data_IF_739157860394
#
_entry.id   IF_739157860394
#
_cell.length_a   1.000
_cell.length_b   1.000
_cell.length_c   1.000
_cell.angle_alpha   90.00
_cell.angle_beta   90.00
_cell.angle_gamma   90.00
#
_symmetry.space_group_name_H-M   'P 1'
#
loop_
_entity.id
_entity.type
_entity.pdbx_description
1 polymer ?
#
# COMPACT_ATOMS: atom_id res chain seq x y z
N UNK A 1 3.70 -0.97 10.63
CA UNK A 1 2.92 -0.30 10.41
C UNK A 1 1.94 0.69 11.17
N UNK A 2 1.57 1.64 10.65
CA UNK A 2 0.44 2.22 12.14
C UNK A 2 -0.59 1.35 12.23
N UNK A 3 -1.35 0.06 11.16
CA UNK A 3 -2.10 -0.86 11.51
C UNK A 3 -1.60 -1.75 12.68
N UNK A 4 -0.28 -2.49 11.85
CA UNK A 4 0.30 -3.38 13.10
C UNK A 4 0.01 -2.29 14.97
N UNK A 5 0.50 -1.39 14.80
CA UNK A 5 0.20 -0.42 16.01
C UNK A 5 -1.06 -0.99 16.22
N UNK A 6 -2.12 -0.29 16.10
CA UNK A 6 -3.37 -0.46 15.52
C UNK A 6 -3.81 -2.03 16.38
N UNK A 7 -3.43 -2.75 15.53
CA UNK A 7 -3.85 -3.99 16.15
C UNK A 7 -3.33 -4.44 17.22
N UNK A 8 -2.12 -4.82 17.40
CA UNK A 8 -1.32 -4.08 19.03
C UNK A 8 -2.04 -3.70 20.12
N UNK A 9 -2.81 -2.22 19.56
CA UNK A 9 -3.46 -1.93 20.79
C UNK A 9 -4.77 -2.41 20.68
N UNK A 10 -5.15 -3.18 20.66
CA UNK A 10 -6.54 -3.86 20.34
C UNK A 10 -7.40 -3.00 19.27
N UNK A 11 -7.09 -1.95 19.10
CA UNK A 11 -8.01 -1.72 18.18
C UNK A 11 -8.17 -2.10 16.60
N UNK A 12 -9.50 -1.38 15.78
CA UNK A 12 -9.76 -2.10 14.52
C UNK A 12 -8.43 -1.77 13.31
N UNK A 13 -8.46 -2.80 12.48
CA UNK A 13 -7.77 -2.58 11.10
C UNK A 13 -8.42 -1.58 10.44
N UNK A 14 -8.10 -0.50 9.67
CA UNK A 14 -8.77 0.50 9.16
C UNK A 14 -8.85 -0.40 7.50
N UNK A 15 -9.95 -0.44 6.74
CA UNK A 15 -9.96 -0.46 5.22
C UNK A 15 -11.01 0.48 4.85
N UNK A 16 -10.06 1.05 3.52
CA UNK A 16 -11.60 2.05 2.68
C UNK A 16 -12.38 0.60 2.12
N UNK A 17 -13.92 1.39 2.16
CA UNK A 17 -15.21 0.48 2.16
C UNK A 17 -15.26 -1.04 2.52
N UNK A 18 -14.73 -2.53 1.63
CA UNK A 18 -14.95 -3.08 2.11
C UNK A 18 -13.16 -3.98 2.50
N UNK A 19 -12.30 -3.12 1.50
CA UNK A 19 -11.21 -3.34 1.57
C UNK A 19 -10.84 -4.75 0.71
N UNK A 20 -11.61 -4.77 -0.44
CA UNK A 20 -11.80 -5.86 -1.56
C UNK A 20 -12.01 -5.06 -3.14
N UNK A 21 -11.88 -4.27 -3.03
CA UNK A 21 -12.28 -3.51 -4.13
C UNK A 21 -10.69 -3.01 -5.21
N UNK A 22 -9.50 -2.66 -4.37
CA UNK A 22 -8.17 -2.62 -4.95
C UNK A 22 -7.07 -4.11 -4.49
N UNK A 23 -6.15 -3.90 -5.50
CA UNK A 23 -5.30 -5.13 -4.96
C UNK A 23 -3.82 -4.74 -5.33
N UNK A 24 -2.84 -5.15 -4.80
CA UNK A 24 -1.45 -4.62 -5.31
C UNK A 24 -0.68 -6.17 -5.05
N UNK A 25 0.42 -6.67 -5.67
CA UNK A 25 1.53 -7.14 -5.40
C UNK A 25 2.95 -6.45 -4.56
N UNK A 26 2.75 -6.95 -2.85
CA UNK A 26 3.79 -6.16 -2.55
C UNK A 26 5.03 -6.59 -2.46
N UNK A 27 5.84 -5.42 -2.90
CA UNK A 27 7.52 -5.78 -2.77
C UNK A 27 8.22 -5.17 -2.21
N UNK A 28 9.59 -6.02 -1.01
CA UNK A 28 10.45 -5.51 -0.14
C UNK A 28 11.30 -4.32 -0.98
N UNK A 29 11.59 -3.27 0.00
CA UNK A 29 12.43 -2.32 -0.30
C UNK A 29 13.96 -2.93 -1.19
N UNK A 30 14.08 -4.21 -0.43
CA UNK A 30 15.66 -4.83 -0.93
C UNK A 30 15.14 -5.50 -1.79
N UNK A 31 14.06 -5.92 -2.82
CA UNK A 31 13.96 -6.37 -3.86
C UNK A 31 13.81 -5.12 -4.94
N UNK A 32 12.54 -4.26 -5.00
CA UNK A 32 12.80 -3.01 -5.52
C UNK A 32 13.99 -2.26 -5.67
N UNK A 33 14.86 -2.04 -4.52
CA UNK A 33 16.50 -1.56 -4.81
C UNK A 33 17.09 -2.69 -5.56
N UNK A 34 17.38 -3.63 -5.89
CA UNK A 34 17.64 -4.62 -6.60
C UNK A 34 17.42 -4.66 -8.04
N UNK A 35 15.84 -4.54 -8.02
CA UNK A 35 15.31 -4.47 -9.51
C UNK A 35 15.81 -3.12 -9.97
N UNK A 36 15.58 -1.58 -9.65
CA UNK A 36 16.15 -0.64 -9.81
C UNK A 36 17.51 -0.86 -10.38
N UNK A 37 18.98 -1.30 -9.36
CA UNK A 37 20.36 -1.59 -9.92
C UNK A 37 20.32 -2.49 -11.12
N UNK A 38 19.90 -3.47 -11.26
CA UNK A 38 19.42 -4.10 -12.29
C UNK A 38 19.38 -3.76 -13.83
N UNK A 39 18.66 -2.47 -14.00
CA UNK A 39 17.76 -1.68 -15.07
C UNK A 39 18.80 -0.74 -15.61
N UNK A 40 20.41 -0.33 -14.31
CA UNK A 40 21.46 0.42 -14.59
C UNK A 40 22.12 -0.36 -16.03
N UNK A 41 22.56 -1.85 -15.83
CA UNK A 41 23.20 -2.04 -16.09
C UNK A 41 22.28 -3.19 -17.53
N UNK A 42 21.32 -2.99 -17.76
CA UNK A 42 19.99 -4.18 -18.56
C UNK A 42 19.41 -3.18 -19.58
N UNK A 43 19.93 -2.88 -20.79
CA UNK A 43 19.54 -2.22 -21.63
C UNK A 43 18.21 -2.42 -21.89
N UNK A 44 17.81 -3.30 -22.13
CA UNK A 44 16.39 -3.93 -22.23
C UNK A 44 15.31 -3.06 -21.19
N UNK A 45 16.09 -3.09 -19.98
CA UNK A 45 14.98 -1.80 -19.05
C UNK A 45 15.11 -0.57 -18.99
N UNK A 46 16.40 -0.02 -20.07
CA UNK A 46 16.13 1.14 -20.33
C UNK A 46 15.21 2.10 -20.93
N UNK A 47 14.67 3.40 -20.24
CA UNK A 47 13.94 4.08 -21.28
C UNK A 47 12.67 3.80 -21.44
N UNK A 48 12.32 3.00 -20.51
CA UNK A 48 10.84 2.04 -20.81
C UNK A 48 9.98 2.42 -19.25
N UNK A 49 8.39 2.40 -19.23
CA UNK A 49 7.95 2.19 -17.87
C UNK A 49 7.95 0.61 -17.92
N UNK A 50 8.20 0.31 -17.03
CA UNK A 50 8.43 -1.27 -16.43
C UNK A 50 7.25 -1.09 -15.39
N UNK A 51 6.17 -2.02 -15.35
CA UNK A 51 5.79 -2.65 -14.16
C UNK A 51 6.03 -3.48 -13.28
N UNK A 52 5.92 -3.95 -12.04
CA UNK A 52 6.90 -5.00 -11.42
C UNK A 52 5.85 -4.60 -10.20
N UNK A 53 5.60 -6.13 -9.06
CA UNK A 53 5.18 -5.95 -8.28
C UNK A 53 5.93 -7.16 -7.65
N UNK A 54 6.05 -7.46 -6.22
CA UNK A 54 6.66 -8.43 -5.31
C UNK A 54 6.31 -10.16 -5.48
N UNK A 55 6.54 -10.70 -5.43
CA UNK A 55 6.15 -12.56 -5.38
C UNK A 55 4.76 -12.81 -4.67
N UNK A 56 4.32 -13.82 -5.69
CA UNK A 56 2.79 -14.09 -5.09
C UNK A 56 2.03 -13.29 -5.45
N UNK A 57 0.52 -13.72 -5.01
CA UNK A 57 -0.50 -13.67 -5.59
C UNK A 57 -0.96 -11.72 -5.15
N UNK A 58 -1.72 -11.46 -6.12
CA UNK A 58 -2.32 -10.25 -5.64
C UNK A 58 -3.14 -10.06 -4.05
N UNK A 59 -2.98 -8.91 -3.50
CA UNK A 59 -3.78 -8.88 -1.80
C UNK A 59 -3.95 -8.04 -1.92
N UNK A 60 -5.50 -8.04 -1.56
CA UNK A 60 -6.29 -6.82 -1.31
C UNK A 60 -5.76 -6.43 0.02
N UNK A 61 -6.26 -5.25 0.38
CA UNK A 61 -6.55 -4.49 1.53
C UNK A 61 -6.50 -5.61 2.81
N UNK A 62 -7.80 -6.26 2.71
CA UNK A 62 -8.45 -7.05 3.52
C UNK A 62 -7.36 -8.53 3.65
N UNK A 63 -6.92 -8.67 2.83
CA UNK A 63 -5.83 -9.81 3.08
C UNK A 63 -4.65 -9.40 3.50
N UNK A 64 -4.15 -8.43 3.20
CA UNK A 64 -3.11 -7.30 4.21
C UNK A 64 -3.01 -7.36 5.32
N UNK A 65 -4.63 -7.01 5.91
CA UNK A 65 -4.62 -6.88 7.20
C UNK A 65 -4.98 -8.22 7.78
N UNK A 66 -5.62 -9.52 7.08
CA UNK A 66 -5.13 -11.08 7.83
C UNK A 66 -4.04 -11.70 7.77
N UNK A 67 -3.26 -11.51 6.79
CA UNK A 67 -1.62 -11.59 6.98
C UNK A 67 -0.87 -11.02 8.72
N UNK A 68 -1.69 -9.62 8.54
CA UNK A 68 -0.86 -8.72 9.61
C UNK A 68 -0.86 -9.49 11.19
N UNK A 69 -2.36 -9.33 11.06
CA UNK A 69 -3.51 -10.25 12.74
C UNK A 69 -2.67 -11.37 12.58
N UNK A 70 -3.06 -12.16 11.67
CA UNK A 70 -2.14 -13.79 11.81
C UNK A 70 -0.32 -13.87 12.54
N UNK A 71 -0.20 -12.99 12.12
CA UNK A 71 1.64 -12.58 12.65
C UNK A 71 1.61 -12.10 13.52
N UNK A 72 0.92 -11.40 14.01
CA UNK A 72 0.97 -10.88 15.44
C UNK A 72 -0.19 -12.02 16.40
N UNK A 73 -1.10 -12.58 16.23
CA UNK A 73 -1.65 -13.70 16.45
C UNK A 73 -2.80 -13.06 17.67
N UNK A 74 -3.24 -11.90 16.83
CA UNK A 74 -4.42 -11.12 17.21
C UNK A 74 -6.20 -11.33 16.33
N UNK A 75 -7.18 -11.91 16.77
CA UNK A 75 -8.27 -11.54 15.79
C UNK A 75 -7.91 -10.35 14.69
N UNK A 76 -8.46 -10.70 13.56
CA UNK A 76 -8.33 -9.18 12.14
C UNK A 76 -10.05 -8.81 12.68
N UNK A 77 -10.33 -7.72 13.68
CA UNK A 77 -11.40 -6.52 13.74
C UNK A 77 -11.22 -5.78 12.57
N UNK A 78 -12.19 -5.29 11.56
CA UNK A 78 -12.09 -4.07 10.51
C UNK A 78 -12.87 -3.40 11.07
N UNK A 79 -12.71 -2.16 10.68
CA UNK A 79 -13.27 -0.83 10.78
C UNK A 79 -13.64 -0.27 9.02
N UNK A 80 -14.50 -0.13 8.44
CA UNK A 80 -14.89 0.44 6.95
C UNK A 80 -14.82 1.65 7.30
N UNK A 81 -14.14 2.38 6.69
CA UNK A 81 -13.98 3.72 6.08
C UNK A 81 -14.52 4.00 4.72
N UNK A 82 -15.71 4.50 4.75
CA UNK A 82 -16.37 5.20 3.30
C UNK A 82 -15.29 5.88 2.39
N UNK A 83 -14.94 5.28 1.00
CA UNK A 83 -14.29 6.39 0.30
C UNK A 83 -14.82 7.70 -0.13
N UNK A 84 -16.25 8.24 0.16
CA UNK A 84 -16.82 9.66 -0.26
C UNK A 84 -16.80 10.51 0.88
N UNK A 85 -15.62 9.46 2.49
CA UNK A 85 -14.91 11.06 3.48
C UNK A 85 -13.87 11.71 2.61
N UNK A 86 -13.32 11.15 1.33
CA UNK A 86 -12.01 11.14 0.59
C UNK A 86 -12.95 12.68 -0.66
N UNK A 87 -13.83 12.30 -0.99
CA UNK A 87 -14.69 13.77 -1.68
C UNK A 87 -14.96 14.84 -0.75
N UNK A 88 -15.05 14.99 0.59
CA UNK A 88 -15.45 15.90 1.57
C UNK A 88 -14.50 16.44 1.48
N UNK A 89 -13.41 15.69 2.46
CA UNK A 89 -12.02 15.62 3.25
C UNK A 89 -10.87 16.58 2.35
N UNK A 90 -10.69 15.86 0.98
CA UNK A 90 -9.83 16.86 -0.38
C UNK A 90 -9.91 17.91 -0.54
N UNK A 91 -11.52 18.28 -0.78
CA UNK A 91 -11.64 19.68 -1.33
C UNK A 91 -11.64 20.67 -0.16
N UNK A 92 -12.50 20.24 1.04
CA UNK A 92 -11.91 21.27 2.10
C UNK A 92 -10.63 21.52 2.79
N UNK A 93 -9.77 20.30 2.43
CA UNK A 93 -8.20 20.81 2.97
C UNK A 93 -7.41 21.97 2.00
N UNK A 94 -7.92 20.92 0.48
CA UNK A 94 -7.61 22.43 -0.36
C UNK A 94 -7.85 23.60 -0.11
N UNK A 95 -9.14 23.99 0.10
CA UNK A 95 -9.93 25.41 0.21
C UNK A 95 -9.03 25.91 1.38
N UNK A 96 -8.88 24.97 2.62
CA UNK A 96 -8.02 25.75 4.19
C UNK A 96 -6.61 25.85 3.68
N UNK A 97 -5.85 24.96 2.87
CA UNK A 97 -4.68 24.83 2.43
C UNK A 97 -4.41 26.37 1.79
N UNK A 98 -4.90 26.81 0.83
CA UNK A 98 -4.87 28.07 0.39
C UNK A 98 -4.35 28.98 1.28
N UNK A 99 -5.01 29.11 2.19
CA UNK A 99 -4.79 30.04 3.42
C UNK A 99 -3.31 29.62 4.61
N UNK A 100 -3.82 28.52 4.80
CA UNK A 100 -2.53 27.85 5.81
C UNK A 100 -1.81 27.04 5.13
N UNK A 101 -0.45 26.97 5.00
CA UNK A 101 0.18 26.37 4.27
C UNK A 101 0.33 24.90 4.26
N UNK A 102 0.45 24.85 6.26
CA UNK A 102 0.75 23.55 6.84
C UNK A 102 -0.28 22.12 6.15
N UNK A 103 -1.56 22.77 5.90
CA UNK A 103 -2.54 22.25 5.68
C UNK A 103 -2.19 21.44 3.82
N UNK A 104 -1.29 22.52 3.08
CA UNK A 104 -0.97 22.04 1.75
C UNK A 104 -0.64 20.66 1.64
N UNK A 105 0.12 20.01 2.48
CA UNK A 105 0.98 18.99 2.03
C UNK A 105 -0.26 17.86 3.30
N UNK A 106 -0.71 17.80 3.96
CA UNK A 106 -2.06 17.18 4.18
C UNK A 106 -3.18 16.92 3.19
N UNK A 107 -3.29 17.98 2.46
CA UNK A 107 -4.44 17.68 0.94
C UNK A 107 -3.79 17.05 0.03
N UNK A 108 -2.26 17.16 -0.31
CA UNK A 108 -1.63 16.06 -1.00
C UNK A 108 -1.86 14.59 -0.85
N UNK A 109 -1.46 14.61 0.34
CA UNK A 109 -1.40 13.51 1.07
C UNK A 109 -2.80 12.53 1.08
N UNK A 110 -3.53 13.60 1.78
CA UNK A 110 -5.07 12.90 1.46
C UNK A 110 -5.68 12.48 -0.25
N UNK A 111 -5.01 13.65 -1.01
CA UNK A 111 -5.06 12.67 -2.51
C UNK A 111 -4.20 11.78 -2.91
N UNK A 112 -3.55 11.27 -2.57
CA UNK A 112 -2.53 10.13 -3.02
C UNK A 112 -2.98 9.15 -2.07
N UNK A 113 -3.57 9.28 -1.04
CA UNK A 113 -4.42 7.95 -0.08
C UNK A 113 -5.74 7.70 -0.81
N UNK A 114 -6.70 8.55 -1.60
CA UNK A 114 -7.50 8.93 -1.76
C UNK A 114 -7.62 7.89 -3.63
N UNK A 115 -6.31 8.03 -4.26
CA UNK A 115 -5.78 7.74 -4.94
C UNK A 115 -5.56 6.11 -4.89
N UNK A 116 -4.85 5.76 -4.11
CA UNK A 116 -4.40 3.75 -3.32
C UNK A 116 -5.47 3.68 -3.11
N UNK A 117 -6.78 4.05 -2.52
CA UNK A 117 -8.12 3.97 -2.33
C UNK A 117 -9.10 3.29 -3.18
N UNK A 118 -8.69 3.94 -4.47
CA UNK A 118 -9.16 3.41 -5.13
C UNK A 118 -8.74 3.01 -6.57
N UNK A 119 -7.62 2.62 -6.27
CA UNK A 119 -7.10 2.10 -7.87
C UNK A 119 -6.04 1.01 -7.25
N UNK A 120 -6.03 -0.24 -8.06
CA UNK A 120 -5.15 -0.83 -7.63
C UNK A 120 -3.43 -0.76 -8.33
N UNK A 121 -2.68 -1.22 -7.78
CA UNK A 121 -1.20 -1.46 -7.89
C UNK A 121 -0.84 -2.80 -9.10
N UNK A 122 -1.67 -2.73 -10.08
CA UNK A 122 -1.44 -3.55 -11.34
C UNK A 122 -0.93 -3.20 -12.30
N UNK A 123 -1.11 -3.56 -13.26
CA UNK A 123 -0.65 -3.30 -14.99
C UNK A 123 -2.59 -3.51 -15.38
N UNK A 124 -2.68 -2.23 -15.96
CA UNK A 124 -4.20 -2.00 -16.80
C UNK A 124 -3.98 -2.77 -17.82
N UNK A 125 -5.29 -3.60 -18.30
CA UNK A 125 -5.39 -4.15 -19.25
C UNK A 125 -6.52 -3.54 -19.87
N UNK A 126 -6.09 -3.18 -20.97
CA UNK A 126 -6.66 -2.02 -21.66
C UNK A 126 -8.06 -3.57 -22.40
N UNK A 127 -8.17 -4.11 -23.02
CA UNK A 127 -8.84 -5.24 -23.55
C UNK A 127 -9.87 -5.54 -22.87
N UNK A 128 -9.48 -6.06 -21.65
CA UNK A 128 -10.87 -6.36 -20.26
C UNK A 128 -11.19 -4.92 -19.42
N UNK A 129 -10.63 -4.05 -20.06
CA UNK A 129 -10.51 -2.61 -18.83
C UNK A 129 -11.11 -2.65 -17.39
N UNK A 130 -9.86 -3.59 -16.69
CA UNK A 130 -9.63 -4.34 -15.34
C UNK A 130 -8.70 -4.19 -15.27
N UNK A 131 -8.29 -4.22 -14.01
CA UNK A 131 -6.59 -4.90 -13.48
C UNK A 131 -6.22 -6.05 -13.46
N UNK A 132 -5.17 -6.18 -14.02
CA UNK A 132 -4.46 -7.47 -14.49
C UNK A 132 -3.68 -8.54 -13.33
N UNK A 133 -3.47 -9.23 -12.34
CA UNK A 133 -2.91 -9.54 -11.60
C UNK A 133 -1.88 -10.45 -11.96
N UNK A 134 -2.06 -11.18 -12.91
CA UNK A 134 -1.30 -12.09 -13.45
C UNK A 134 -0.38 -11.22 -14.86
N UNK A 135 -0.93 -10.76 -15.33
CA UNK A 135 0.07 -9.82 -16.44
C UNK A 135 0.78 -8.73 -15.52
N UNK A 136 0.77 -8.52 -14.38
CA UNK A 136 1.52 -7.59 -13.06
C UNK A 136 3.16 -8.23 -12.88
N UNK A 137 4.46 -8.53 -13.35
CA UNK A 137 5.40 -8.97 -13.35
C UNK A 137 5.74 -9.61 -11.90
N UNK A 138 6.36 -10.08 -11.50
CA UNK A 138 7.17 -10.28 -10.18
C UNK A 138 8.51 -10.13 -10.24
N UNK A 139 9.20 -10.04 -9.17
CA UNK A 139 10.58 -10.01 -8.53
C UNK A 139 10.78 -10.18 -7.44
N UNK A 140 11.76 -10.46 -7.16
CA UNK A 140 12.37 -10.80 -5.70
C UNK A 140 11.59 -12.20 -5.12
N UNK A 141 12.00 -11.96 -3.72
CA UNK A 141 11.80 -13.67 -3.26
C UNK A 141 11.38 -13.07 -1.77
N UNK A 142 11.34 -11.52 -1.54
CA UNK A 142 10.62 -11.24 0.13
C UNK A 142 9.28 -11.68 -0.24
N UNK A 143 8.28 -11.98 1.04
CA UNK A 143 6.68 -12.41 1.43
C UNK A 143 6.28 -10.72 1.71
N UNK A 144 5.47 -10.74 1.70
CA UNK A 144 4.43 -9.76 2.70
C UNK A 144 4.29 -10.40 4.37
N UNK A 145 4.33 -12.24 3.93
CA UNK A 145 3.75 -12.81 5.10
C UNK A 145 5.18 -12.81 5.93
N UNK A 146 6.47 -12.78 5.58
CA UNK A 146 7.52 -13.21 5.90
C UNK A 146 7.54 -11.83 6.27
N UNK A 147 7.96 -10.92 5.80
CA UNK A 147 7.77 -9.53 6.04
C UNK A 147 6.98 -8.92 8.05
N UNK A 148 5.85 -9.27 7.66
CA UNK A 148 4.88 -9.08 9.07
C UNK A 148 5.23 -10.10 10.04
N UNK A 149 5.73 -11.68 9.52
CA UNK A 149 6.37 -12.42 10.63
C UNK A 149 7.62 -11.65 11.79
N UNK A 150 8.43 -11.15 10.82
CA UNK A 150 9.71 -10.68 11.01
C UNK A 150 9.31 -9.14 12.07
N UNK A 151 8.42 -8.57 11.53
CA UNK A 151 8.08 -7.06 12.11
C UNK A 151 7.25 -7.57 13.40
N UNK A 152 6.21 -9.14 13.44
CA UNK A 152 5.64 -9.33 14.58
C UNK A 152 6.89 -9.75 15.98
N UNK A 153 7.85 -10.53 15.46
CA UNK A 153 9.48 -10.68 16.16
C UNK A 153 9.90 -9.57 16.69
N UNK A 154 10.30 -8.72 15.90
CA UNK A 154 10.69 -7.46 16.42
C UNK A 154 12.18 -7.24 15.60
N UNK A 155 12.05 -8.69 14.64
CA UNK A 155 13.51 -8.47 14.02
C UNK A 155 13.98 -7.27 12.80
N UNK A 156 12.50 -6.37 12.16
CA UNK A 156 12.50 -5.23 12.05
C UNK A 156 12.20 -4.26 12.21
N UNK A 157 12.52 -2.94 12.10
CA UNK A 157 12.02 -1.52 12.30
C UNK A 157 11.08 -1.35 11.60
N UNK A 158 9.81 -1.06 11.93
CA UNK A 158 8.59 0.02 11.64
C UNK A 158 9.14 1.23 11.01
N UNK A 159 9.93 1.47 10.18
CA UNK A 159 10.73 2.66 9.63
C UNK A 159 9.44 3.03 8.71
N UNK A 160 9.04 4.11 9.55
CA UNK A 160 7.89 5.12 8.95
C UNK A 160 8.45 6.16 7.93
N UNK A 161 9.68 6.11 8.28
CA UNK A 161 10.29 8.15 8.23
C UNK A 161 9.79 8.86 8.32
N UNK A 162 9.91 10.13 8.06
CA UNK A 162 8.90 11.70 8.02
C UNK A 162 7.80 11.31 8.15
N UNK A 163 7.31 10.44 7.35
CA UNK A 163 5.56 10.43 7.09
C UNK A 163 4.23 9.26 8.02
N UNK A 164 4.61 9.87 9.11
CA UNK A 164 3.82 8.80 10.28
C UNK A 164 2.49 9.92 10.22
N UNK A 165 1.58 9.02 9.02
CA UNK A 165 0.32 9.63 8.93
C UNK A 165 -0.53 8.65 9.53
N UNK A 166 -0.44 7.64 9.61
CA UNK A 166 -1.30 6.76 9.95
C UNK A 166 -1.20 5.47 10.83
#
# INVERSE_FOLDING_TARGET
>A
SGQADRLKAGKKFLVFDDGTKTACKPISTRDLATYIVDCINNSERQNKVLPIGGPGPALTPIEQGRLLANAIGVPLNIQKTPLALFDVLVPVLKGVGALVPALKEKAALAEIGRYYARESMLVWDETSQTYNADATPEFGTDTLAEHYRALAAGDVADDRGAHKVF
#
